data_IF_147287220862
#
_entry.id   IF_147287220862
#
_cell.length_a   1.000
_cell.length_b   1.000
_cell.length_c   1.000
_cell.angle_alpha   90.00
_cell.angle_beta   90.00
_cell.angle_gamma   90.00
#
_symmetry.space_group_name_H-M   'P 1'
#
loop_
_entity.id
_entity.type
_entity.pdbx_description
1 polymer ?
#
# COMPACT_ATOMS: atom_id res chain seq x y z
N UNK A 1 -6.27 28.31 -1.84
CA UNK A 1 -6.53 29.55 -0.92
C UNK A 1 -5.14 29.35 -0.49
N UNK A 2 -4.23 30.67 -1.08
CA UNK A 2 -2.82 30.86 -0.21
C UNK A 2 -2.92 31.35 0.95
N UNK A 3 -2.83 30.48 2.42
CA UNK A 3 -3.05 30.94 3.57
C UNK A 3 -2.16 32.58 3.75
N UNK A 4 -2.56 33.02 4.65
CA UNK A 4 -2.50 34.52 5.07
C UNK A 4 -0.99 34.20 5.93
N UNK A 5 0.06 34.32 5.93
CA UNK A 5 1.21 34.01 6.55
C UNK A 5 1.15 34.53 8.08
N UNK A 6 0.37 35.37 8.51
CA UNK A 6 0.35 35.23 10.05
C UNK A 6 -1.30 35.22 10.40
N UNK A 7 -1.53 34.08 9.69
CA UNK A 7 -2.66 33.53 10.73
C UNK A 7 -2.65 32.65 11.53
N UNK A 8 -3.40 32.79 12.90
CA UNK A 8 -3.21 31.66 14.04
C UNK A 8 -3.41 30.30 13.52
N UNK A 9 -2.90 29.81 14.48
CA UNK A 9 -3.02 28.36 14.01
C UNK A 9 -4.45 27.29 14.36
N UNK A 10 -5.44 28.20 15.33
CA UNK A 10 -6.93 28.04 15.69
C UNK A 10 -7.44 28.45 14.79
N UNK A 11 -7.38 29.08 13.77
CA UNK A 11 -8.23 30.05 12.22
C UNK A 11 -8.04 29.32 11.74
N UNK A 12 -6.95 28.66 10.98
CA UNK A 12 -6.37 27.36 10.03
C UNK A 12 -7.19 26.27 10.70
N UNK A 13 -6.83 25.99 12.02
CA UNK A 13 -7.38 24.12 11.97
C UNK A 13 -9.33 24.79 11.65
N UNK A 14 -9.72 25.59 12.76
CA UNK A 14 -11.40 25.74 12.78
C UNK A 14 -11.81 25.73 10.83
N UNK A 15 -10.94 26.47 10.21
CA UNK A 15 -11.31 26.37 8.61
C UNK A 15 -11.23 25.11 7.68
N UNK A 16 -10.53 24.38 8.34
CA UNK A 16 -10.58 22.62 8.13
C UNK A 16 -11.39 21.80 8.61
N UNK A 17 -11.81 22.11 10.25
CA UNK A 17 -13.03 21.74 10.78
C UNK A 17 -14.09 22.86 11.21
N UNK A 18 -15.27 23.24 10.50
CA UNK A 18 -15.86 24.43 10.87
C UNK A 18 -16.68 24.18 12.07
N UNK A 19 -17.40 22.38 12.24
CA UNK A 19 -18.33 22.02 13.13
C UNK A 19 -17.85 22.02 14.18
N UNK A 20 -16.76 21.13 14.51
CA UNK A 20 -15.67 21.09 15.99
C UNK A 20 -15.89 22.15 16.66
N UNK A 21 -16.34 21.42 17.95
CA UNK A 21 -16.13 22.41 19.33
C UNK A 21 -14.56 22.62 19.84
N UNK A 22 -14.11 23.72 20.20
CA UNK A 22 -12.53 24.27 20.42
C UNK A 22 -12.15 23.08 21.49
N UNK A 23 -13.25 22.46 22.60
CA UNK A 23 -12.67 21.56 23.08
C UNK A 23 -12.70 20.03 22.94
N UNK A 24 -12.83 19.75 21.33
CA UNK A 24 -12.58 18.46 20.93
C UNK A 24 -11.34 18.64 20.29
N UNK A 25 -11.22 19.96 19.64
CA UNK A 25 -9.75 19.77 18.98
C UNK A 25 -8.70 20.04 19.91
N UNK A 26 -9.17 20.32 21.42
CA UNK A 26 -8.09 20.63 22.03
C UNK A 26 -7.41 18.83 22.70
N UNK A 27 -9.12 18.07 22.76
CA UNK A 27 -8.41 16.81 23.00
C UNK A 27 -8.24 15.97 22.02
N UNK A 28 -7.97 16.13 20.83
CA UNK A 28 -7.63 16.00 19.76
C UNK A 28 -6.11 16.00 19.58
N UNK A 29 -6.08 17.27 19.65
CA UNK A 29 -4.33 17.91 19.80
C UNK A 29 -3.71 17.31 20.92
N UNK A 30 -4.07 17.34 22.58
CA UNK A 30 -3.60 16.36 23.12
C UNK A 30 -3.40 14.75 23.36
N UNK A 31 -4.05 13.73 22.35
CA UNK A 31 -4.18 12.82 22.08
C UNK A 31 -2.70 12.70 21.33
N UNK A 32 -2.43 13.57 19.93
CA UNK A 32 -1.36 13.68 19.48
C UNK A 32 -0.11 14.65 20.20
N UNK A 33 0.68 14.38 21.68
CA UNK A 33 0.98 14.96 22.54
C UNK A 33 1.40 16.62 21.99
N UNK A 34 0.29 17.69 20.92
CA UNK A 34 0.15 18.69 20.98
C UNK A 34 0.03 19.69 21.65
N UNK A 35 0.86 20.93 22.41
CA UNK A 35 0.46 21.74 23.17
C UNK A 35 -0.45 22.70 22.65
N UNK A 36 -1.50 22.73 23.91
CA UNK A 36 -2.52 24.10 23.36
C UNK A 36 -1.95 25.36 23.00
N UNK A 37 -0.65 25.90 23.94
CA UNK A 37 0.01 27.12 23.17
C UNK A 37 0.27 27.29 22.06
N UNK A 38 0.41 26.03 21.02
CA UNK A 38 0.13 25.97 19.21
C UNK A 38 -0.94 26.80 18.28
N UNK A 39 -1.93 26.58 18.98
CA UNK A 39 -3.34 27.23 18.60
C UNK A 39 -3.04 29.30 18.49
N UNK A 40 -2.16 29.67 19.32
CA UNK A 40 -2.51 31.47 19.63
C UNK A 40 -1.10 31.26 18.58
N UNK A 41 0.01 30.38 18.63
CA UNK A 41 1.33 30.68 17.33
C UNK A 41 0.39 30.75 15.80
N UNK A 42 1.29 31.66 15.01
CA UNK A 42 0.79 31.66 13.47
C UNK A 42 1.13 30.02 12.72
N UNK A 43 0.45 29.83 12.09
CA UNK A 43 0.70 28.47 11.93
C UNK A 43 1.78 28.06 10.93
N UNK A 44 2.73 29.14 10.26
CA UNK A 44 4.20 28.68 10.17
C UNK A 44 5.01 28.41 10.72
N UNK A 45 4.88 29.30 12.01
CA UNK A 45 5.79 29.36 12.82
C UNK A 45 5.79 27.66 13.16
N UNK A 46 4.76 26.85 13.05
CA UNK A 46 5.10 25.53 13.98
C UNK A 46 6.01 24.81 13.18
N UNK A 47 6.85 23.66 13.50
CA UNK A 47 7.64 22.73 13.29
C UNK A 47 6.45 21.74 11.91
N UNK A 48 7.35 21.41 11.12
CA UNK A 48 6.49 20.79 10.17
C UNK A 48 5.76 19.12 11.15
N UNK A 49 6.75 18.30 12.09
CA UNK A 49 5.97 17.63 13.18
C UNK A 49 4.16 18.13 13.37
N UNK A 50 4.78 19.09 14.25
CA UNK A 50 3.44 20.47 14.89
C UNK A 50 2.46 20.23 14.10
N UNK A 51 2.70 20.65 12.81
CA UNK A 51 1.55 21.22 11.76
C UNK A 51 0.99 19.95 11.40
N UNK A 52 1.46 18.59 10.75
CA UNK A 52 1.10 17.16 10.68
C UNK A 52 0.17 17.26 11.70
N UNK A 53 0.33 16.79 12.66
CA UNK A 53 -0.03 16.55 14.27
C UNK A 53 -1.15 17.30 13.77
N UNK A 54 -1.44 18.29 13.89
CA UNK A 54 -2.40 19.43 14.39
C UNK A 54 -3.59 19.56 13.05
N UNK A 55 -3.04 19.06 11.59
CA UNK A 55 -3.72 19.03 10.54
C UNK A 55 -4.47 17.31 10.86
N UNK A 56 -4.04 16.52 11.43
CA UNK A 56 -4.69 15.13 11.43
C UNK A 56 -5.79 15.32 12.71
N UNK A 57 -5.37 16.36 13.67
CA UNK A 57 -5.90 16.46 14.64
C UNK A 57 -7.79 17.08 14.07
N UNK A 58 -7.44 18.24 13.25
CA UNK A 58 -8.80 19.08 12.98
C UNK A 58 -9.07 17.51 11.83
N UNK A 59 -8.13 17.27 10.47
CA UNK A 59 -9.12 16.24 9.68
C UNK A 59 -9.85 15.72 10.62
N UNK A 60 -9.45 14.65 11.45
CA UNK A 60 -10.31 13.52 12.24
C UNK A 60 -11.28 14.03 12.53
N UNK A 61 -11.87 15.57 12.83
CA UNK A 61 -13.17 16.16 13.42
C UNK A 61 -14.17 16.85 12.55
N UNK A 62 -13.34 16.13 11.09
CA UNK A 62 -14.65 16.74 10.29
C UNK A 62 -15.40 15.54 9.53
N UNK A 63 -16.33 15.22 9.91
CA UNK A 63 -17.25 14.24 9.92
C UNK A 63 -18.09 14.01 9.03
N UNK A 64 -18.09 12.55 8.23
CA UNK A 64 -19.08 12.40 6.87
C UNK A 64 -17.71 12.66 5.87
N UNK A 65 -16.74 12.55 5.84
CA UNK A 65 -15.55 12.39 5.70
C UNK A 65 -14.69 11.44 5.37
N UNK A 66 -14.02 10.69 4.20
CA UNK A 66 -13.18 9.45 4.65
C UNK A 66 -12.01 10.06 3.73
N UNK A 67 -10.78 10.11 5.14
CA UNK A 67 -9.47 10.80 4.82
C UNK A 67 -8.77 10.07 3.81
N UNK A 68 -7.72 10.80 3.18
CA UNK A 68 -6.75 10.22 2.53
C UNK A 68 -5.24 10.87 3.27
N UNK A 69 -4.79 10.00 3.40
CA UNK A 69 -3.49 10.31 4.41
C UNK A 69 -2.64 10.12 3.80
N UNK A 70 -1.39 11.14 3.53
CA UNK A 70 -0.09 10.58 2.70
C UNK A 70 1.09 11.11 2.79
N UNK A 71 1.94 9.96 3.07
CA UNK A 71 3.17 10.21 4.04
C UNK A 71 3.35 11.08 5.28
N UNK A 72 2.38 10.74 6.82
CA UNK A 72 2.28 11.51 7.67
C UNK A 72 3.79 11.26 8.05
N UNK A 73 4.69 10.91 8.19
CA UNK A 73 5.98 10.34 8.86
C UNK A 73 7.02 11.17 8.09
N UNK A 74 7.13 11.75 7.04
CA UNK A 74 8.06 12.41 6.52
C UNK A 74 8.45 13.63 7.49
N UNK A 75 8.01 14.12 8.32
CA UNK A 75 8.70 15.36 9.25
C UNK A 75 8.56 14.64 10.60
N UNK A 76 7.90 13.73 11.29
CA UNK A 76 7.63 13.11 12.49
C UNK A 76 9.11 12.07 12.58
N UNK A 77 9.86 13.03 14.20
CA UNK A 77 10.83 12.02 14.95
C UNK A 77 10.09 10.79 15.24
N UNK A 78 11.04 9.66 15.99
CA UNK A 78 10.64 8.63 16.28
C UNK A 78 9.63 8.61 17.47
N UNK A 79 9.57 9.59 18.46
CA UNK A 79 8.30 9.83 19.17
C UNK A 79 7.19 10.13 18.83
N UNK A 80 7.09 11.03 17.65
CA UNK A 80 6.03 11.49 17.53
C UNK A 80 5.25 10.26 16.47
N UNK A 81 6.52 9.48 15.29
CA UNK A 81 5.69 8.50 14.83
C UNK A 81 5.00 7.47 15.32
N UNK A 82 5.27 7.29 16.48
CA UNK A 82 4.96 6.25 17.91
C UNK A 82 3.39 6.48 17.68
N UNK A 83 3.52 8.23 18.45
CA UNK A 83 2.05 8.45 19.03
C UNK A 83 0.79 8.65 17.87
N UNK A 84 1.47 9.67 16.60
CA UNK A 84 1.00 9.02 15.80
C UNK A 84 0.27 8.24 15.54
N UNK A 85 1.20 6.97 15.49
CA UNK A 85 0.46 5.25 15.05
C UNK A 85 -0.06 5.11 15.64
N UNK A 86 -0.20 5.06 17.41
CA UNK A 86 -1.30 4.85 18.49
C UNK A 86 -2.44 5.86 18.02
N UNK A 87 -2.42 6.63 17.65
CA UNK A 87 -3.27 8.01 17.83
C UNK A 87 -4.59 7.50 16.44
N UNK A 88 -3.62 7.18 14.98
CA UNK A 88 -4.30 6.52 13.95
C UNK A 88 -4.85 5.15 14.24
N UNK A 89 -4.46 4.18 14.81
CA UNK A 89 -4.81 3.00 15.22
C UNK A 89 -6.22 2.65 16.30
N UNK A 90 -7.01 4.17 16.42
CA UNK A 90 -7.99 4.37 17.42
C UNK A 90 -8.81 5.09 16.44
N UNK A 91 -8.68 5.56 15.17
CA UNK A 91 -9.24 6.03 14.12
C UNK A 91 -9.67 5.01 13.11
N UNK A 92 -10.82 5.59 12.45
CA UNK A 92 -11.52 4.61 11.82
C UNK A 92 -12.08 5.80 10.54
N UNK A 93 -11.97 5.44 8.45
CA UNK A 93 -12.69 5.91 7.76
C UNK A 93 -11.69 6.62 7.17
N UNK A 94 -10.31 6.19 6.92
CA UNK A 94 -9.43 6.98 5.96
C UNK A 94 -8.27 5.29 5.46
N UNK A 95 -7.77 6.01 4.48
CA UNK A 95 -6.76 5.23 3.68
C UNK A 95 -5.18 5.92 4.08
N UNK A 96 -4.16 5.20 4.44
CA UNK A 96 -2.96 5.66 4.30
C UNK A 96 -1.72 5.54 3.59
N UNK A 97 -1.47 6.16 2.76
CA UNK A 97 -0.15 5.65 1.80
C UNK A 97 1.41 6.34 2.73
N UNK A 98 1.97 5.05 3.08
CA UNK A 98 3.30 5.30 3.66
C UNK A 98 4.16 3.98 3.32
N UNK A 99 5.63 4.24 3.04
CA UNK A 99 6.50 4.03 3.29
C UNK A 99 7.37 3.23 4.56
N UNK A 100 6.63 3.46 5.45
CA UNK A 100 6.56 3.11 7.08
C UNK A 100 6.45 2.24 7.12
N UNK A 101 7.07 1.36 7.21
CA UNK A 101 6.32 -0.60 7.60
C UNK A 101 6.32 -0.51 8.76
N UNK A 102 7.06 -0.44 9.89
CA UNK A 102 6.59 -0.30 11.03
C UNK A 102 5.43 0.82 11.36
N UNK A 103 5.44 1.33 11.37
CA UNK A 103 4.21 2.53 11.34
C UNK A 103 3.03 2.07 10.70
N UNK A 104 3.13 1.09 9.68
CA UNK A 104 1.86 1.06 8.80
C UNK A 104 0.93 -0.37 9.51
N UNK A 105 2.35 -1.28 10.27
CA UNK A 105 2.04 -2.41 11.07
C UNK A 105 1.29 -2.00 12.43
N UNK A 106 1.54 -0.81 13.08
CA UNK A 106 1.09 -0.31 14.07
C UNK A 106 -0.21 0.04 13.99
N UNK A 107 -0.54 0.73 12.94
CA UNK A 107 -2.30 1.68 12.52
C UNK A 107 -3.08 1.19 11.72
N UNK A 108 -2.37 -0.14 10.81
CA UNK A 108 -3.79 -0.37 9.80
C UNK A 108 -3.85 -1.61 10.24
N UNK A 109 -4.93 -2.04 9.45
CA UNK A 109 -5.87 -3.98 9.85
C UNK A 109 -6.36 -4.26 8.58
N UNK A 110 -6.55 -3.25 7.27
CA UNK A 110 -6.38 -3.67 5.60
C UNK A 110 -5.16 -3.17 4.71
N UNK A 111 -4.31 -4.13 4.08
CA UNK A 111 -3.69 -3.55 2.91
C UNK A 111 -4.37 -3.54 1.60
N UNK A 112 -4.22 -2.00 1.31
CA UNK A 112 -4.82 -1.96 -0.79
C UNK A 112 -3.62 -1.94 -1.29
N UNK A 113 -3.16 -3.32 -2.52
CA UNK A 113 -2.66 -3.08 -2.56
C UNK A 113 -3.11 -2.78 -4.11
N UNK A 114 -1.98 -2.02 -5.31
CA UNK A 114 -2.50 -1.67 -6.53
C UNK A 114 -0.98 -2.05 -7.58
N UNK A 115 -2.01 -3.37 -8.39
CA UNK A 115 -0.93 -3.85 -9.53
C UNK A 115 -1.40 -3.16 -10.72
N UNK A 116 -0.35 -3.69 -11.99
CA UNK A 116 -0.96 -3.17 -13.17
C UNK A 116 -2.41 -3.66 -13.65
N UNK A 117 -3.10 -4.74 -13.08
CA UNK A 117 -3.88 -5.53 -13.40
C UNK A 117 -5.59 -5.11 -12.47
N UNK A 118 -4.83 -5.41 -11.64
CA UNK A 118 -5.49 -5.98 -10.22
C UNK A 118 -5.51 -4.70 -9.35
N UNK A 119 -6.79 -4.67 -8.31
CA UNK A 119 -6.60 -3.83 -7.18
C UNK A 119 -6.92 -4.96 -6.09
N UNK A 120 -6.09 -5.28 -5.37
CA UNK A 120 -6.28 -6.37 -3.95
C UNK A 120 -6.34 -5.65 -2.97
N UNK A 121 -7.54 -6.07 -1.70
CA UNK A 121 -7.33 -5.81 -0.64
C UNK A 121 -7.18 -7.06 0.02
N UNK A 122 -6.39 -7.02 1.14
CA UNK A 122 -6.19 -8.14 2.09
C UNK A 122 -6.41 -7.56 3.71
N UNK A 123 -6.93 -8.20 4.60
CA UNK A 123 -6.99 -7.68 5.62
C UNK A 123 -5.60 -8.30 6.23
N UNK A 124 -5.24 -7.63 7.55
CA UNK A 124 -3.92 -7.57 8.34
C UNK A 124 -3.06 -6.27 8.01
N UNK A 125 -2.04 -6.40 8.55
CA UNK A 125 -0.73 -5.28 8.84
C UNK A 125 -0.01 -5.45 7.68
N UNK A 126 0.57 -4.93 7.34
CA UNK A 126 1.95 -4.90 6.48
C UNK A 126 2.57 -5.87 6.50
N UNK A 127 2.92 -6.42 7.35
CA UNK A 127 4.38 -7.71 7.58
C UNK A 127 3.10 -9.26 7.25
N UNK A 128 1.98 -9.13 7.57
CA UNK A 128 1.14 -10.12 6.41
C UNK A 128 0.91 -10.11 6.08
N UNK A 129 0.77 -9.30 4.79
CA UNK A 129 0.62 -8.75 3.88
C UNK A 129 1.97 -9.20 3.09
N UNK A 130 2.78 -8.70 3.19
CA UNK A 130 4.37 -9.31 2.64
C UNK A 130 4.86 -10.32 2.73
N UNK A 131 4.37 -11.33 3.92
CA UNK A 131 4.81 -12.57 3.43
C UNK A 131 3.98 -13.57 3.22
N UNK A 132 2.52 -13.20 2.79
CA UNK A 132 1.55 -13.56 1.93
C UNK A 132 1.87 -13.69 0.18
N UNK A 133 2.63 -12.33 0.23
CA UNK A 133 3.33 -11.98 -1.34
C UNK A 133 3.80 -12.55 -1.42
N UNK A 134 5.14 -12.72 -0.77
CA UNK A 134 6.11 -13.73 -0.90
C UNK A 134 5.75 -14.55 -1.55
N UNK A 135 5.01 -15.84 -0.44
CA UNK A 135 4.48 -16.69 -1.00
C UNK A 135 3.70 -17.52 -1.83
N UNK A 136 3.09 -16.39 -2.57
CA UNK A 136 2.74 -16.18 -3.52
C UNK A 136 3.15 -15.69 -4.79
N UNK A 137 4.54 -15.27 -4.78
CA UNK A 137 5.50 -15.20 -5.44
C UNK A 137 6.25 -16.54 -6.08
N UNK A 138 6.33 -17.00 -4.52
CA UNK A 138 7.38 -18.39 -5.10
C UNK A 138 7.01 -19.17 -5.48
N UNK A 139 5.39 -19.54 -5.14
CA UNK A 139 4.69 -20.47 -5.71
C UNK A 139 4.55 -20.58 -7.29
N UNK A 140 4.21 -19.35 -7.62
CA UNK A 140 4.12 -18.44 -9.10
C UNK A 140 5.07 -19.23 -9.88
N UNK A 141 6.64 -18.70 -9.27
CA UNK A 141 7.86 -18.93 -9.56
C UNK A 141 7.98 -20.71 -9.69
N UNK A 142 7.42 -21.02 -8.86
CA UNK A 142 7.56 -22.28 -8.96
C UNK A 142 6.76 -23.33 -10.22
N UNK A 143 5.50 -23.03 -10.35
CA UNK A 143 4.93 -22.90 -11.05
C UNK A 143 4.99 -23.00 -13.06
N UNK A 144 5.63 -21.71 -12.84
CA UNK A 144 6.08 -21.13 -13.94
C UNK A 144 7.18 -22.08 -14.37
N UNK A 145 8.17 -22.51 -14.14
CA UNK A 145 9.20 -23.49 -13.98
C UNK A 145 8.95 -24.85 -14.03
N UNK A 146 8.11 -25.61 -13.33
CA UNK A 146 7.36 -27.11 -13.96
C UNK A 146 7.02 -26.78 -15.45
N UNK A 147 5.50 -25.40 -15.71
CA UNK A 147 5.21 -25.15 -17.03
C UNK A 147 6.30 -25.47 -17.80
N UNK A 148 7.73 -24.38 -17.86
CA UNK A 148 8.40 -24.42 -18.56
C UNK A 148 9.17 -25.45 -18.89
N UNK A 149 9.37 -26.69 -17.73
CA UNK A 149 9.84 -28.09 -18.16
C UNK A 149 9.23 -29.01 -18.80
N UNK A 150 7.51 -28.67 -18.61
CA UNK A 150 6.75 -29.48 -19.38
C UNK A 150 6.43 -28.91 -20.82
N UNK A 151 6.61 -28.12 -20.87
CA UNK A 151 6.49 -27.34 -22.51
C UNK A 151 7.77 -27.58 -22.70
N UNK A 152 9.01 -28.24 -22.67
CA UNK A 152 10.78 -28.72 -22.93
C UNK A 152 10.19 -30.28 -23.46
N UNK A 153 10.14 -30.93 -22.17
CA UNK A 153 9.61 -32.20 -22.76
C UNK A 153 8.29 -32.28 -23.59
N UNK A 154 7.27 -31.98 -23.75
CA UNK A 154 6.52 -32.28 -25.00
C UNK A 154 7.43 -31.63 -26.21
N UNK A 155 7.90 -30.52 -26.75
CA UNK A 155 8.12 -30.46 -27.69
C UNK A 155 9.36 -31.32 -28.41
N UNK A 156 9.96 -31.96 -27.21
CA UNK A 156 10.86 -33.19 -27.54
C UNK A 156 10.54 -34.32 -27.80
N UNK A 157 9.58 -34.83 -27.14
CA UNK A 157 8.45 -35.85 -27.40
C UNK A 157 7.98 -35.49 -29.02
N UNK A 158 7.49 -34.30 -29.15
CA UNK A 158 6.68 -34.14 -30.46
C UNK A 158 7.90 -34.40 -31.79
N UNK A 159 9.36 -33.88 -31.50
CA UNK A 159 9.88 -34.10 -32.49
C UNK A 159 10.49 -35.15 -32.87
N UNK A 160 10.86 -36.30 -31.56
CA UNK A 160 10.86 -37.89 -31.43
C UNK A 160 10.11 -38.06 -32.30
N UNK A 161 8.29 -38.22 -32.09
CA UNK A 161 7.46 -38.42 -33.14
C UNK A 161 7.66 -38.17 -34.06
N UNK A 162 7.98 -36.11 -34.94
CA UNK A 162 7.82 -36.32 -36.15
C UNK A 162 9.41 -37.05 -37.01
N UNK A 163 10.60 -36.91 -36.15
CA UNK A 163 11.62 -37.91 -37.13
C UNK A 163 11.29 -39.44 -36.90
N UNK A 164 9.88 -40.17 -36.07
CA UNK A 164 9.73 -41.67 -36.15
C UNK A 164 8.85 -41.59 -37.56
N UNK A 165 7.82 -40.35 -37.52
CA UNK A 165 6.65 -40.26 -38.85
C UNK A 165 7.29 -40.43 -40.33
N UNK A 166 8.80 -39.72 -40.07
CA UNK A 166 9.16 -39.74 -41.69
C UNK A 166 10.18 -40.91 -41.88
N UNK A 167 10.36 -41.38 -41.08
CA UNK A 167 10.94 -42.95 -41.03
C UNK A 167 9.93 -43.96 -41.44
N UNK A 168 9.19 -44.09 -40.86
CA UNK A 168 8.18 -44.97 -41.23
C UNK A 168 7.37 -44.78 -42.94
N UNK A 169 7.59 -43.05 -43.30
CA UNK A 169 6.90 -42.91 -44.54
C UNK A 169 8.17 -43.22 -45.63
N UNK A 170 9.46 -42.64 -45.36
CA UNK A 170 10.22 -43.27 -46.25
C UNK A 170 10.33 -45.12 -46.25
N UNK A 171 10.66 -45.91 -45.50
CA UNK A 171 10.37 -47.42 -45.17
C UNK A 171 9.41 -47.65 -46.08
N UNK A 172 7.89 -47.04 -46.51
CA UNK A 172 7.19 -47.00 -47.15
C UNK A 172 6.80 -47.24 -48.33
N UNK A 173 7.34 -45.75 -49.00
CA UNK A 173 8.11 -45.77 -50.24
C UNK A 173 9.29 -46.28 -50.90
N UNK A 174 10.31 -47.11 -50.12
CA UNK A 174 11.12 -48.00 -50.61
C UNK A 174 10.77 -49.00 -50.68
N UNK A 175 9.50 -49.58 -50.13
CA UNK A 175 8.94 -51.02 -50.16
C UNK A 175 8.71 -50.86 -51.42
N UNK A 176 7.49 -49.94 -52.02
CA UNK A 176 6.83 -49.84 -53.11
C UNK A 176 7.52 -50.11 -54.74
N UNK A 177 9.01 -50.57 -54.90
CA UNK A 177 9.77 -50.37 -55.97
C UNK A 177 10.41 -51.68 -55.86
N UNK A 178 10.18 -53.05 -55.51
CA UNK A 178 10.50 -54.04 -55.62
C UNK A 178 9.13 -55.09 -55.67
N UNK A 179 8.45 -54.36 -57.13
CA UNK A 179 7.40 -55.68 -58.19
C UNK A 179 7.69 -55.61 -58.62
N UNK A 180 8.27 -55.43 -59.83
CA UNK A 180 8.29 -56.37 -61.29
C UNK A 180 9.96 -57.46 -61.33
#
# INVERSE_FOLDING_TARGET
AVADPGRPTAEVLQSVCPQAAAWELLRELSCLEVRADVLQRPFETLSNGERTKALLAALFLNEGRFLLIDEPTNHLDAKARAVTAAYLQRKKGFILVSHDRRFLDTCVDHILSLNRADIEVQSGNFTSWMENFENRQASELAQNERLQSDIKRLKQAAARTAVWSDRVEASKAGSADKGY
#
